data_IF_163205147623
#
_entry.id   IF_163205147623
#
_cell.length_a   1.000
_cell.length_b   1.000
_cell.length_c   1.000
_cell.angle_alpha   90.00
_cell.angle_beta   90.00
_cell.angle_gamma   90.00
#
_symmetry.space_group_name_H-M   'P 1'
#
loop_
_entity.id
_entity.type
_entity.pdbx_description
1 polymer ?
#
# COMPACT_ATOMS: atom_id res chain seq x y z
N UNK A 1 -15.03 1.61 24.43
CA UNK A 1 -14.71 0.92 23.32
C UNK A 1 -13.36 1.75 23.02
N UNK A 2 -11.86 1.20 23.66
CA UNK A 2 -10.64 1.88 23.59
C UNK A 2 -10.31 2.06 22.35
N UNK A 3 -9.81 3.02 21.24
CA UNK A 3 -9.76 3.06 19.69
C UNK A 3 -8.63 3.25 20.20
N UNK A 4 -7.42 2.26 19.03
CA UNK A 4 -6.09 2.05 19.17
C UNK A 4 -5.53 3.25 18.54
N UNK A 5 -4.03 3.46 19.23
CA UNK A 5 -3.22 4.74 19.17
C UNK A 5 -3.10 4.97 17.67
N UNK A 6 -3.03 5.81 17.39
CA UNK A 6 -3.03 6.15 15.90
C UNK A 6 -1.57 6.94 15.18
N UNK A 7 -0.90 6.13 15.10
CA UNK A 7 0.45 6.24 14.54
C UNK A 7 0.61 7.00 13.29
N UNK A 8 1.84 7.80 13.21
CA UNK A 8 2.09 8.85 12.22
C UNK A 8 2.18 7.84 10.76
N UNK A 9 1.90 8.21 9.64
CA UNK A 9 1.85 7.69 8.09
C UNK A 9 3.64 7.34 8.46
N UNK A 10 4.51 8.04 8.13
CA UNK A 10 5.75 7.81 8.73
C UNK A 10 6.40 6.45 9.24
N UNK A 11 6.06 6.61 10.34
CA UNK A 11 6.09 5.62 11.47
C UNK A 11 5.66 4.21 10.73
N UNK A 12 4.26 4.13 10.69
CA UNK A 12 3.76 3.22 9.74
C UNK A 12 4.28 2.40 8.34
N UNK A 13 4.58 3.50 7.59
CA UNK A 13 5.75 3.36 6.37
C UNK A 13 7.04 2.63 7.01
N UNK A 14 7.51 3.06 7.60
CA UNK A 14 9.37 2.47 7.88
C UNK A 14 8.97 1.24 8.95
N UNK A 15 8.04 0.90 9.76
CA UNK A 15 7.85 0.19 10.66
C UNK A 15 7.60 -1.12 9.26
N UNK A 16 6.70 -1.06 8.26
CA UNK A 16 6.67 -1.62 7.28
C UNK A 16 7.91 -2.16 6.15
N UNK A 17 8.41 -1.12 5.68
CA UNK A 17 10.01 -1.56 5.32
C UNK A 17 10.85 -2.49 6.06
N UNK A 18 10.95 -1.65 7.06
CA UNK A 18 11.85 -3.09 8.08
C UNK A 18 11.53 -4.57 8.12
N UNK A 19 10.09 -4.52 8.06
CA UNK A 19 9.47 -5.82 8.28
C UNK A 19 9.82 -6.53 6.75
N UNK A 20 9.54 -5.91 5.73
CA UNK A 20 9.74 -6.23 4.58
C UNK A 20 11.26 -7.24 4.61
N UNK A 21 12.62 -6.08 5.16
CA UNK A 21 13.47 -5.87 5.12
C UNK A 21 13.59 -7.37 6.35
N UNK A 22 13.30 -7.59 6.91
CA UNK A 22 13.81 -8.99 7.94
C UNK A 22 13.13 -10.30 7.39
N UNK A 23 11.84 -9.91 6.44
CA UNK A 23 12.04 -11.14 6.04
C UNK A 23 12.40 -11.17 4.12
N UNK A 24 13.81 -10.80 4.17
CA UNK A 24 14.70 -10.82 2.76
C UNK A 24 13.64 -10.49 1.37
N UNK A 25 12.41 -9.45 1.45
CA UNK A 25 11.83 -9.31 0.55
C UNK A 25 12.57 -7.56 -0.18
N UNK A 26 12.45 -7.26 -0.73
CA UNK A 26 13.10 -5.88 -1.36
C UNK A 26 11.74 -4.96 -1.22
N UNK A 27 12.14 -3.79 -0.51
CA UNK A 27 10.47 -3.16 -0.77
C UNK A 27 11.04 -1.45 -0.78
N UNK A 28 10.50 0.09 -1.35
CA UNK A 28 11.24 1.34 -1.05
C UNK A 28 9.88 1.89 -1.25
N UNK A 29 9.98 3.05 -1.12
CA UNK A 29 8.90 4.38 -1.40
C UNK A 29 8.73 4.59 -2.52
N UNK A 30 7.83 4.50 -3.09
CA UNK A 30 7.81 4.75 -4.54
C UNK A 30 7.35 6.45 -4.82
N UNK A 31 6.74 6.99 -3.32
CA UNK A 31 5.97 7.57 -3.66
C UNK A 31 5.73 8.37 -2.06
N UNK A 32 5.69 9.46 -1.90
CA UNK A 32 5.80 10.78 -0.27
C UNK A 32 4.94 10.89 -0.22
N UNK A 33 4.26 11.27 0.53
CA UNK A 33 2.88 12.08 0.81
C UNK A 33 3.13 12.55 2.20
N UNK A 34 1.40 13.30 3.25
CA UNK A 34 1.91 13.64 4.24
C UNK A 34 2.43 12.46 4.90
N UNK A 35 3.30 12.79 6.07
CA UNK A 35 3.89 12.04 6.59
C UNK A 35 3.42 11.71 8.33
N UNK A 36 2.05 12.08 8.95
CA UNK A 36 1.24 12.29 9.90
C UNK A 36 -0.19 11.45 9.96
N UNK A 37 -0.50 11.93 8.97
CA UNK A 37 -1.97 11.62 8.47
C UNK A 37 -2.34 10.95 7.13
N UNK A 38 -1.08 10.72 6.06
CA UNK A 38 -1.18 10.39 4.72
C UNK A 38 -1.73 9.10 4.28
N UNK A 39 -3.03 8.65 3.37
CA UNK A 39 -2.99 7.34 3.28
C UNK A 39 -1.99 6.58 2.65
N UNK A 40 -1.87 5.15 2.74
CA UNK A 40 -0.96 4.06 2.50
C UNK A 40 -1.30 3.38 1.45
N UNK A 41 -0.54 3.46 0.32
CA UNK A 41 -0.75 2.14 -0.87
C UNK A 41 0.37 1.49 -0.70
N UNK A 42 0.25 0.43 -0.67
CA UNK A 42 1.05 -1.05 -1.18
C UNK A 42 0.95 -1.82 -2.16
N UNK A 43 2.20 -1.47 -3.32
CA UNK A 43 2.06 -2.49 -4.47
C UNK A 43 2.99 -3.19 -4.20
N UNK A 44 2.25 -4.78 -3.94
CA UNK A 44 3.12 -6.07 -4.30
C UNK A 44 3.23 -6.90 -6.05
N UNK A 45 4.37 -7.08 -6.26
CA UNK A 45 5.46 -7.64 -7.63
C UNK A 45 4.90 -8.73 -7.08
N UNK A 46 4.26 -9.41 -8.49
CA UNK A 46 3.47 -10.98 -8.30
C UNK A 46 4.60 -11.37 -9.43
N UNK A 47 5.08 -11.12 -10.39
CA UNK A 47 5.53 -11.69 -11.09
C UNK A 47 5.54 -10.90 -13.00
N UNK A 48 6.15 -11.88 -13.81
CA UNK A 48 5.41 -11.75 -15.10
C UNK A 48 4.62 -12.60 -15.71
N UNK A 49 4.05 -11.49 -16.60
CA UNK A 49 2.73 -12.02 -17.35
C UNK A 49 3.37 -12.05 -18.60
N UNK A 50 2.68 -12.37 -19.95
CA UNK A 50 2.48 -12.44 -21.17
C UNK A 50 2.87 -10.93 -21.44
N UNK A 51 1.84 -10.25 -21.07
CA UNK A 51 2.24 -8.86 -21.43
C UNK A 51 3.02 -7.76 -20.46
N UNK A 52 3.72 -8.26 -19.33
CA UNK A 52 4.57 -7.57 -18.99
C UNK A 52 4.36 -7.95 -17.21
N UNK A 53 4.93 -6.88 -16.73
CA UNK A 53 4.71 -6.91 -15.11
C UNK A 53 3.44 -6.84 -14.50
N UNK A 54 2.78 -8.42 -13.31
CA UNK A 54 1.51 -8.41 -12.78
C UNK A 54 2.16 -7.72 -11.17
N UNK A 55 1.35 -6.55 -10.67
CA UNK A 55 1.32 -6.42 -9.18
C UNK A 55 -0.09 -6.39 -8.68
N UNK A 56 -0.19 -6.71 -6.97
CA UNK A 56 -1.73 -6.33 -6.40
C UNK A 56 -1.68 -5.21 -5.50
N UNK A 57 -2.00 -4.38 -6.17
CA UNK A 57 -2.42 -3.27 -4.73
C UNK A 57 -3.73 -3.36 -3.58
N UNK A 58 -2.75 -2.39 -2.52
CA UNK A 58 -3.49 -2.82 -1.77
C UNK A 58 -3.75 -1.13 -0.83
N UNK A 59 -4.93 -0.40 -0.66
CA UNK A 59 -4.55 0.39 0.03
C UNK A 59 -5.15 0.42 1.64
N UNK A 60 -4.52 1.33 2.25
CA UNK A 60 -5.32 1.25 3.93
C UNK A 60 -5.97 2.13 4.05
N UNK A 61 -7.51 1.43 4.71
CA UNK A 61 -8.31 2.37 4.90
C UNK A 61 -8.74 1.84 6.52
N UNK A 62 -9.78 2.90 7.05
CA UNK A 62 -10.11 2.57 8.24
C UNK A 62 -11.84 2.34 8.00
N UNK A 63 -12.30 1.06 9.29
CA UNK A 63 -13.60 1.19 9.34
C UNK A 63 -14.55 1.97 10.11
N UNK A 64 -15.88 1.93 9.99
CA UNK A 64 -16.44 3.06 11.37
C UNK A 64 -16.01 2.90 12.57
N UNK A 65 -15.69 1.72 12.90
CA UNK A 65 -15.74 1.64 14.37
C UNK A 65 -13.46 1.85 14.42
N UNK A 66 -13.23 2.61 13.67
CA UNK A 66 -11.59 2.72 13.75
C UNK A 66 -10.47 1.93 13.67
N UNK A 67 -11.12 0.69 13.19
CA UNK A 67 -10.28 -0.12 12.91
C UNK A 67 -9.26 -0.08 11.53
N UNK A 68 -8.29 -0.31 11.52
CA UNK A 68 -7.18 -0.50 9.96
C UNK A 68 -7.34 -1.97 9.36
N UNK A 69 -7.83 -1.50 8.23
CA UNK A 69 -8.23 -3.10 6.93
C UNK A 69 -7.41 -2.24 5.60
N UNK A 70 -6.81 -3.39 4.85
CA UNK A 70 -6.75 -3.55 3.78
C UNK A 70 -7.49 -3.81 2.28
N UNK A 71 -7.87 -2.51 2.03
CA UNK A 71 -9.08 -2.86 0.48
C UNK A 71 -7.90 -3.21 -1.01
N UNK A 72 -8.97 -3.85 -1.29
CA UNK A 72 -7.65 -4.36 -2.66
C UNK A 72 -8.63 -3.44 -4.07
N UNK A 73 -8.39 -2.27 -4.34
CA UNK A 73 -9.04 -1.85 -5.76
C UNK A 73 -9.48 -2.93 -7.06
N UNK A 74 -8.34 -3.69 -7.12
CA UNK A 74 -8.56 -4.66 -8.05
C UNK A 74 -9.02 -5.97 -7.85
N UNK A 75 -9.59 -6.93 -8.33
CA UNK A 75 -10.26 -8.21 -8.20
C UNK A 75 -8.45 -9.10 -8.39
N UNK A 76 -7.89 -9.16 -7.43
CA UNK A 76 -6.29 -9.78 -7.53
C UNK A 76 -5.76 -8.96 -8.60
N UNK A 77 -4.42 -9.84 -8.88
CA UNK A 77 -3.22 -9.31 -9.51
C UNK A 77 -4.03 -8.65 -10.81
N UNK A 78 -3.08 -7.62 -11.24
CA UNK A 78 -3.62 -6.93 -12.90
C UNK A 78 -1.77 -6.45 -13.34
N UNK A 79 -2.38 -5.58 -14.05
CA UNK A 79 -1.22 -5.31 -15.13
C UNK A 79 -0.57 -4.01 -14.04
N UNK A 80 0.65 -4.42 -13.80
CA UNK A 80 1.89 -2.88 -13.21
C UNK A 80 1.40 -1.48 -13.45
N UNK A 81 1.16 -1.19 -15.14
CA UNK A 81 0.93 -0.22 -16.01
C UNK A 81 -0.40 0.81 -15.35
N UNK A 82 -1.27 -0.55 -15.14
CA UNK A 82 -2.39 -0.54 -14.65
C UNK A 82 -3.01 0.24 -13.45
N UNK A 83 -2.83 -0.32 -12.59
CA UNK A 83 -2.18 0.26 -11.58
C UNK A 83 -1.51 1.40 -11.13
N UNK A 84 -0.25 2.12 -11.86
CA UNK A 84 0.19 2.72 -11.82
C UNK A 84 -0.44 3.85 -12.20
N UNK A 85 -1.04 4.02 -13.53
CA UNK A 85 -2.13 4.35 -13.65
C UNK A 85 -3.19 4.93 -12.90
N UNK A 86 -3.68 4.22 -12.60
CA UNK A 86 -4.74 4.29 -11.14
C UNK A 86 -4.66 5.31 -9.74
N UNK A 87 -3.39 4.66 -9.35
CA UNK A 87 -2.65 5.68 -8.65
C UNK A 87 -2.68 6.95 -9.14
N UNK A 88 -2.17 7.22 -10.48
CA UNK A 88 -1.86 8.31 -10.60
C UNK A 88 -3.07 9.30 -10.38
N UNK A 89 -4.40 9.23 -10.75
CA UNK A 89 -6.17 9.33 -10.53
C UNK A 89 -5.78 9.65 -9.48
N UNK A 90 -6.22 8.33 -8.35
CA UNK A 90 -6.54 8.87 -7.09
C UNK A 90 -6.03 9.67 -6.05
N UNK A 91 -4.83 10.17 -7.03
CA UNK A 91 -3.84 11.35 -5.80
C UNK A 91 -4.57 12.70 -6.42
N UNK A 92 -5.63 12.88 -7.27
CA UNK A 92 -6.08 14.20 -7.38
C UNK A 92 -7.68 14.55 -6.49
#
# INVERSE_FOLDING_TARGET
MERPPRLKTEIRVSAQLRRCSAAGAFAHVAKKGDPDAGAVAVKVFIGRGDEGPIARLFIQSMTLEGEAYWREPFEGPAAEAKIDEWLAKERR
#
